data_IF_710367992349
#
_entry.id   IF_710367992349
#
_cell.length_a   1.000
_cell.length_b   1.000
_cell.length_c   1.000
_cell.angle_alpha   90.00
_cell.angle_beta   90.00
_cell.angle_gamma   90.00
#
_symmetry.space_group_name_H-M   'P 1'
#
loop_
_entity.id
_entity.type
_entity.pdbx_description
1 polymer ?
#
# COMPACT_ATOMS: atom_id res chain seq x y z
N UNK A 1 -4.19 15.31 -15.97
CA UNK A 1 -5.08 15.79 -15.44
C UNK A 1 -5.14 15.18 -14.14
N UNK A 2 -5.29 15.93 -13.02
CA UNK A 2 -5.35 15.65 -11.64
C UNK A 2 -6.43 14.56 -11.31
N UNK A 3 -6.34 13.56 -10.56
CA UNK A 3 -6.35 11.98 -9.95
C UNK A 3 -7.55 12.66 -8.72
N UNK A 4 -8.66 13.97 -9.11
CA UNK A 4 -9.88 14.10 -8.69
C UNK A 4 -11.04 13.21 -9.79
N UNK A 5 -10.66 12.38 -10.52
CA UNK A 5 -11.55 11.44 -10.75
C UNK A 5 -11.88 9.93 -9.82
N UNK A 6 -13.07 9.61 -10.35
CA UNK A 6 -13.80 8.29 -9.24
C UNK A 6 -12.97 7.42 -9.18
N UNK A 7 -12.16 7.25 -10.15
CA UNK A 7 -11.05 6.03 -9.80
C UNK A 7 -9.79 6.25 -10.03
N UNK A 8 -9.41 7.69 -9.36
CA UNK A 8 -8.43 8.20 -8.74
C UNK A 8 -8.82 8.38 -7.19
N UNK A 9 -9.85 8.04 -6.46
CA UNK A 9 -10.44 8.11 -5.50
C UNK A 9 -10.57 6.53 -5.07
N UNK A 10 -10.95 5.72 -6.08
CA UNK A 10 -10.66 3.95 -5.41
C UNK A 10 -9.45 4.06 -5.50
N UNK A 11 -8.66 4.15 -6.50
CA UNK A 11 -7.04 3.93 -5.94
C UNK A 11 -6.41 4.33 -5.14
N UNK A 12 -6.73 5.32 -4.40
CA UNK A 12 -6.20 6.26 -3.11
C UNK A 12 -7.07 5.58 -1.98
N UNK A 13 -8.13 4.77 -2.13
CA UNK A 13 -8.74 3.51 -1.03
C UNK A 13 -7.90 2.58 -0.82
N UNK A 14 -7.66 2.14 -2.03
CA UNK A 14 -7.06 1.07 -2.59
C UNK A 14 -5.72 1.03 -1.64
N UNK A 15 -4.79 2.09 -2.06
CA UNK A 15 -3.93 2.19 -1.07
C UNK A 15 -3.75 2.20 0.12
N UNK A 16 -4.89 2.49 0.76
CA UNK A 16 -4.86 2.80 2.36
C UNK A 16 -5.11 1.05 2.98
N UNK A 17 -5.66 0.30 1.98
CA UNK A 17 -6.40 -1.21 2.03
C UNK A 17 -5.25 -1.65 1.98
N UNK A 18 -3.71 -1.49 1.19
CA UNK A 18 -2.74 -2.84 0.79
C UNK A 18 -2.19 -2.06 2.40
N UNK A 19 -2.21 -0.76 2.41
CA UNK A 19 -1.23 -0.50 3.88
C UNK A 19 -1.53 -0.84 5.01
N UNK A 20 -2.71 -0.90 4.97
CA UNK A 20 -3.38 -1.86 6.06
C UNK A 20 -2.77 -3.11 6.47
N UNK A 21 -3.26 -4.00 4.98
CA UNK A 21 -3.00 -5.55 4.73
C UNK A 21 -1.16 -5.51 5.01
N UNK A 22 -0.57 -4.95 4.84
CA UNK A 22 0.83 -4.90 5.27
C UNK A 22 1.21 -4.61 7.04
N UNK A 23 0.36 -4.02 7.30
CA UNK A 23 0.66 -3.52 8.90
C UNK A 23 0.00 -4.73 9.44
N UNK A 24 -0.65 -5.15 9.12
CA UNK A 24 -1.38 -6.38 9.99
C UNK A 24 -0.70 -7.39 9.53
N UNK A 25 0.30 -7.63 8.50
CA UNK A 25 1.12 -8.84 8.08
C UNK A 25 2.61 -8.88 9.33
N UNK A 26 2.61 -7.71 9.45
CA UNK A 26 3.82 -7.83 10.58
C UNK A 26 3.83 -8.07 11.70
N UNK A 27 4.63 -8.99 12.47
CA UNK A 27 4.58 -9.47 13.59
C UNK A 27 5.02 -8.35 14.87
N UNK A 28 3.75 -8.55 15.75
CA UNK A 28 3.67 -7.58 16.51
C UNK A 28 4.67 -6.97 17.54
N UNK A 29 5.19 -5.69 16.92
CA UNK A 29 6.23 -4.90 17.41
C UNK A 29 5.99 -3.56 17.75
N UNK A 30 4.85 -3.10 17.48
CA UNK A 30 4.26 -1.70 18.02
C UNK A 30 4.53 -0.50 17.08
N UNK A 31 4.70 0.29 17.76
CA UNK A 31 4.13 1.60 16.83
C UNK A 31 5.28 1.84 15.30
N UNK A 32 6.17 1.31 15.59
CA UNK A 32 6.97 0.79 14.40
C UNK A 32 6.05 0.35 13.05
N UNK A 33 5.10 -0.42 13.08
CA UNK A 33 4.16 -1.04 12.40
C UNK A 33 3.21 0.24 11.65
N UNK A 34 2.49 1.02 12.28
CA UNK A 34 1.89 2.06 11.95
C UNK A 34 2.60 2.98 11.04
N UNK A 35 3.95 3.13 11.55
CA UNK A 35 4.94 4.54 10.86
C UNK A 35 5.15 3.13 9.14
N UNK A 36 5.50 2.21 9.00
CA UNK A 36 5.72 1.55 7.94
C UNK A 36 4.17 1.64 6.97
N UNK A 37 2.98 1.03 7.65
CA UNK A 37 1.66 0.54 6.91
C UNK A 37 1.73 2.48 6.22
N UNK A 38 2.00 3.51 7.31
CA UNK A 38 1.96 4.96 6.71
C UNK A 38 2.78 5.03 5.50
N UNK A 39 3.59 5.05 5.67
CA UNK A 39 4.81 5.19 4.67
C UNK A 39 4.61 4.38 3.54
N UNK A 40 4.46 3.78 3.53
CA UNK A 40 3.84 2.17 2.19
C UNK A 40 2.63 3.19 1.46
N UNK A 41 2.01 3.82 2.16
CA UNK A 41 0.29 4.26 2.19
C UNK A 41 1.15 5.80 0.98
N UNK A 42 1.62 6.55 1.42
CA UNK A 42 2.08 7.48 1.07
C UNK A 42 3.08 7.34 -0.27
N UNK A 43 4.00 6.33 -0.14
CA UNK A 43 4.69 6.15 -1.36
C UNK A 43 3.46 5.62 -2.55
N UNK A 44 3.00 4.85 -2.01
CA UNK A 44 1.83 4.69 -3.55
C UNK A 44 1.03 5.93 -3.76
N UNK A 45 0.18 6.60 -3.03
CA UNK A 45 -0.36 8.33 -3.01
C UNK A 45 0.44 8.68 -4.40
N UNK A 46 2.04 8.73 -3.62
CA UNK A 46 2.92 9.65 -4.26
C UNK A 46 3.19 9.25 -5.71
N UNK A 47 3.38 7.67 -5.95
CA UNK A 47 3.13 7.11 -7.30
C UNK A 47 1.97 7.36 -7.76
N UNK A 48 0.93 7.36 -7.50
CA UNK A 48 -0.63 7.74 -8.02
C UNK A 48 -0.27 8.86 -8.62
N UNK A 49 0.17 9.99 -8.33
CA UNK A 49 0.20 11.58 -8.56
C UNK A 49 1.54 11.38 -9.56
N UNK A 50 2.32 11.25 -9.35
CA UNK A 50 3.92 11.34 -10.50
C UNK A 50 3.91 10.07 -11.61
N UNK A 51 2.76 8.89 -11.42
CA UNK A 51 3.71 8.47 -12.31
C UNK A 51 2.27 7.29 -12.92
N UNK A 52 1.12 7.86 -12.38
CA UNK A 52 0.05 7.31 -13.11
C UNK A 52 -0.25 6.21 -12.37
N UNK A 53 -1.59 5.53 -13.02
CA UNK A 53 -2.22 4.48 -12.35
C UNK A 53 -1.60 3.08 -12.60
N UNK A 54 -1.34 2.83 -13.81
CA UNK A 54 -0.19 1.86 -14.25
C UNK A 54 0.74 1.13 -13.24
N UNK A 55 1.72 1.91 -12.66
CA UNK A 55 2.97 1.94 -12.09
C UNK A 55 1.98 1.73 -10.82
N UNK A 56 1.40 2.56 -10.01
CA UNK A 56 0.33 2.34 -9.04
C UNK A 56 -0.13 1.08 -8.55
N UNK A 57 -0.62 0.38 -9.22
CA UNK A 57 -0.99 -1.39 -9.69
C UNK A 57 0.18 -2.35 -9.68
N UNK A 58 1.18 -1.90 -10.29
CA UNK A 58 2.04 -2.80 -9.96
C UNK A 58 2.77 -2.39 -8.69
N UNK A 59 3.03 -1.53 -8.26
CA UNK A 59 3.49 -1.57 -7.35
C UNK A 59 2.24 -2.15 -6.04
N UNK A 60 1.28 -1.77 -5.55
CA UNK A 60 0.40 -2.59 -5.17
C UNK A 60 0.57 -4.02 -4.75
N UNK A 61 0.63 -4.87 -6.19
CA UNK A 61 0.86 -6.22 -6.34
C UNK A 61 2.40 -6.68 -5.79
N UNK A 62 3.14 -5.70 -5.64
CA UNK A 62 4.40 -6.46 -5.26
C UNK A 62 4.23 -6.30 -3.77
N UNK A 63 3.50 -5.14 -3.32
CA UNK A 63 3.08 -5.25 -1.82
C UNK A 63 2.37 -5.96 -1.04
N UNK A 64 1.01 -6.65 -2.18
CA UNK A 64 0.81 -7.47 -1.91
C UNK A 64 1.60 -8.79 -1.88
N UNK A 65 2.25 -9.42 -2.42
CA UNK A 65 3.07 -10.32 -2.66
C UNK A 65 4.19 -10.57 -0.96
N UNK A 66 4.59 -9.29 -1.00
CA UNK A 66 5.42 -9.28 0.17
C UNK A 66 4.71 -9.75 1.22
N UNK A 67 3.38 -8.83 1.52
CA UNK A 67 2.64 -9.00 2.78
C UNK A 67 2.37 -10.96 3.00
N UNK A 68 2.11 -11.47 1.79
CA UNK A 68 1.73 -12.56 1.84
C UNK A 68 2.52 -13.50 2.07
N UNK A 69 3.92 -13.38 1.57
CA UNK A 69 5.39 -13.78 1.82
C UNK A 69 5.94 -13.62 2.93
N UNK A 70 5.40 -12.36 3.84
CA UNK A 70 5.85 -12.15 4.87
C UNK A 70 5.03 -13.13 5.94
N UNK A 71 3.48 -12.91 6.04
CA UNK A 71 2.96 -14.07 6.52
C UNK A 71 2.73 -15.42 6.76
N UNK A 72 3.28 -15.90 5.43
CA UNK A 72 4.09 -17.14 5.44
C UNK A 72 5.46 -17.75 5.95
N UNK A 73 5.81 -16.85 6.28
CA UNK A 73 7.15 -16.69 7.28
C UNK A 73 6.76 -16.82 8.97
N UNK A 74 6.05 -16.11 9.42
CA UNK A 74 5.51 -15.80 10.61
C UNK A 74 4.40 -17.07 11.02
N UNK A 75 3.92 -17.74 10.09
CA UNK A 75 2.51 -18.91 10.47
C UNK A 75 3.09 -20.11 10.45
#
# INVERSE_FOLDING_TARGET
MPAISLIGAVLFVLQAVVGYDLYRSLPSSGISEMVIGAMITGVGITFLFVFGMVPTLALDFVFVLISTVISSQFN
#
